data_IF_045165702157
#
_entry.id   IF_045165702157
#
_cell.length_a   1.000
_cell.length_b   1.000
_cell.length_c   1.000
_cell.angle_alpha   90.00
_cell.angle_beta   90.00
_cell.angle_gamma   90.00
#
_symmetry.space_group_name_H-M   'P 1'
#
loop_
_entity.id
_entity.type
_entity.pdbx_description
1 polymer ?
#
# COMPACT_ATOMS: atom_id res chain seq x y z
N UNK A 1 -4.57 -18.00 -9.90
CA UNK A 1 -4.88 -16.59 -9.88
C UNK A 1 -3.80 -15.81 -10.68
N UNK A 2 -3.34 -15.25 -11.76
CA UNK A 2 -2.30 -14.48 -12.57
C UNK A 2 -1.39 -13.43 -11.54
N UNK A 3 -0.30 -13.37 -11.64
CA UNK A 3 0.36 -12.32 -10.77
C UNK A 3 -0.26 -11.04 -11.33
N UNK A 4 -0.44 -10.75 -12.33
CA UNK A 4 -1.06 -9.43 -12.90
C UNK A 4 -2.41 -9.29 -12.52
N UNK A 5 -3.42 -10.11 -12.19
CA UNK A 5 -4.70 -9.88 -11.34
C UNK A 5 -4.75 -9.72 -9.89
N UNK A 6 -3.59 -10.21 -9.45
CA UNK A 6 -3.28 -10.06 -8.28
C UNK A 6 -2.86 -8.76 -7.67
N UNK A 7 -1.79 -7.72 -8.94
CA UNK A 7 -1.17 -6.74 -8.68
C UNK A 7 -2.65 -5.84 -8.69
N UNK A 8 -3.37 -5.88 -9.92
CA UNK A 8 -4.66 -5.02 -9.77
C UNK A 8 -5.32 -5.29 -9.19
N UNK A 9 -5.60 -6.27 -8.14
CA UNK A 9 -6.41 -6.12 -7.23
C UNK A 9 -5.44 -5.68 -5.67
N UNK A 10 -4.48 -5.83 -5.66
CA UNK A 10 -3.66 -5.08 -4.91
C UNK A 10 -3.92 -3.51 -4.88
N UNK A 11 -3.77 -3.28 -5.94
CA UNK A 11 -3.92 -1.50 -6.46
C UNK A 11 -5.64 -1.43 -5.88
N UNK A 12 -6.46 -1.56 -6.27
CA UNK A 12 -7.66 -1.75 -6.32
C UNK A 12 -8.21 -1.16 -4.33
N UNK A 13 -7.52 -2.36 -3.88
CA UNK A 13 -7.31 -2.62 -2.15
C UNK A 13 -6.93 -1.51 -1.24
N UNK A 14 -5.35 -1.21 -2.13
CA UNK A 14 -4.37 0.21 -2.29
C UNK A 14 -5.26 1.19 -1.55
N UNK A 15 -5.70 1.75 -3.17
CA UNK A 15 -6.63 2.70 -2.87
C UNK A 15 -7.44 2.89 -2.21
N UNK A 16 -8.58 2.12 -2.35
CA UNK A 16 -10.02 1.68 -1.08
C UNK A 16 -9.58 2.23 0.18
N UNK A 17 -8.14 1.36 0.84
CA UNK A 17 -8.05 1.74 2.13
C UNK A 17 -7.09 2.54 2.55
N UNK A 18 -6.35 3.04 1.45
CA UNK A 18 -5.89 4.46 1.60
C UNK A 18 -6.67 5.91 1.66
N UNK A 19 -7.85 6.09 0.77
CA UNK A 19 -9.15 7.24 0.37
C UNK A 19 -9.86 6.73 1.99
N UNK A 20 -10.32 5.07 2.28
CA UNK A 20 -10.80 5.31 4.09
C UNK A 20 -9.69 6.02 4.96
N UNK A 21 -8.56 5.76 5.06
CA UNK A 21 -8.25 5.87 6.10
C UNK A 21 -8.14 7.72 6.14
N UNK A 22 -8.26 8.22 4.64
CA UNK A 22 -8.08 9.80 4.27
C UNK A 22 -9.63 10.70 4.90
N UNK A 23 -10.40 9.68 4.99
CA UNK A 23 -11.78 10.40 5.70
C UNK A 23 -12.49 9.75 6.71
N UNK A 24 -11.98 8.87 7.27
CA UNK A 24 -11.82 8.12 8.54
C UNK A 24 -10.62 8.11 9.34
N UNK A 25 -9.70 8.71 9.44
CA UNK A 25 -8.49 7.58 10.12
C UNK A 25 -8.66 7.69 11.47
N UNK A 26 -8.53 6.12 11.82
CA UNK A 26 -8.20 5.47 13.16
C UNK A 26 -7.85 6.41 14.35
N UNK A 27 -6.90 7.02 13.73
CA UNK A 27 -5.99 7.87 14.60
C UNK A 27 -5.29 9.39 14.25
N UNK A 28 -5.52 10.07 14.57
CA UNK A 28 -4.62 11.31 13.92
C UNK A 28 -3.41 11.35 14.64
N UNK A 29 -2.58 10.16 14.74
CA UNK A 29 -1.27 10.14 14.16
C UNK A 29 -1.04 9.39 12.83
N UNK A 30 -2.31 8.86 12.45
CA UNK A 30 -1.96 8.39 10.42
C UNK A 30 -1.84 9.87 9.61
N UNK A 31 -2.43 10.58 10.27
CA UNK A 31 -2.75 12.05 9.35
C UNK A 31 -1.73 12.67 9.29
N UNK A 32 -0.71 12.31 10.11
CA UNK A 32 0.41 13.43 10.13
C UNK A 32 0.87 13.34 8.95
N UNK A 33 2.38 14.12 8.58
CA UNK A 33 2.96 14.15 7.17
C UNK A 33 4.37 13.02 7.94
N UNK A 34 4.57 12.48 6.75
CA UNK A 34 5.98 11.64 6.55
C UNK A 34 7.07 12.66 6.13
N UNK A 35 8.12 13.22 7.16
CA UNK A 35 8.84 13.88 7.13
C UNK A 35 8.64 15.15 6.45
N UNK A 36 9.27 15.82 5.47
CA UNK A 36 9.26 16.85 4.84
C UNK A 36 8.30 16.35 3.38
N UNK A 37 7.51 15.28 3.54
CA UNK A 37 6.73 15.22 2.25
C UNK A 37 5.68 15.61 2.36
N UNK A 38 4.79 16.06 1.42
CA UNK A 38 3.19 15.93 1.60
C UNK A 38 2.04 14.93 1.99
N UNK A 39 2.72 13.50 2.05
CA UNK A 39 1.84 12.66 1.77
C UNK A 39 2.02 11.91 3.59
N UNK A 40 -0.05 11.66 3.77
CA UNK A 40 -0.01 11.49 5.36
C UNK A 40 0.64 9.93 5.31
N UNK A 41 1.10 9.65 6.90
CA UNK A 41 1.29 8.41 7.00
C UNK A 41 0.15 7.29 6.95
N UNK A 42 -0.98 7.48 6.37
CA UNK A 42 -1.99 7.11 6.22
C UNK A 42 -1.81 6.67 4.53
N UNK A 43 -0.58 6.81 3.62
CA UNK A 43 -0.12 6.74 2.42
C UNK A 43 0.94 5.92 2.25
N UNK A 44 1.41 5.51 3.71
CA UNK A 44 2.67 4.46 3.82
C UNK A 44 2.03 3.18 3.28
N UNK A 45 3.03 2.50 2.30
CA UNK A 45 2.39 0.88 1.95
C UNK A 45 2.41 -0.16 2.72
N UNK A 46 2.27 0.06 4.43
CA UNK A 46 2.99 -0.70 5.10
C UNK A 46 2.12 -2.11 4.79
N UNK A 47 0.71 -2.24 4.22
CA UNK A 47 0.20 -3.68 3.86
C UNK A 47 1.16 -4.69 2.51
N UNK A 48 1.47 -3.19 2.08
CA UNK A 48 2.00 -3.56 0.67
C UNK A 48 3.99 -4.48 1.15
N UNK A 49 4.37 -3.42 1.84
CA UNK A 49 5.61 -4.29 2.48
C UNK A 49 5.27 -5.69 3.71
N UNK A 50 4.84 -5.68 3.89
CA UNK A 50 4.31 -6.75 4.81
C UNK A 50 3.74 -7.86 3.67
N UNK A 51 3.62 -7.78 2.74
CA UNK A 51 2.42 -8.55 1.32
C UNK A 51 4.17 -9.06 0.61
N UNK A 52 5.03 -8.13 0.75
CA UNK A 52 6.55 -8.51 0.18
C UNK A 52 7.17 -9.37 1.15
N UNK A 53 7.65 -8.79 2.06
CA UNK A 53 7.77 -9.98 3.47
C UNK A 53 7.40 -11.16 3.07
N UNK A 54 6.08 -11.55 2.91
CA UNK A 54 5.44 -12.97 3.09
C UNK A 54 5.65 -13.56 1.78
N UNK A 55 5.77 -12.27 0.58
CA UNK A 55 6.47 -13.34 -0.55
C UNK A 55 7.98 -13.91 -0.59
N UNK A 56 8.49 -13.00 0.13
CA UNK A 56 10.14 -13.58 0.56
C UNK A 56 10.09 -15.01 1.17
N UNK A 57 9.19 -14.69 2.08
CA UNK A 57 9.21 -16.08 2.65
C UNK A 57 8.54 -17.45 2.17
N UNK A 58 7.88 -16.98 1.68
CA UNK A 58 6.75 -18.51 0.31
C UNK A 58 8.02 -18.59 -0.20
N UNK A 59 8.17 -17.66 -1.26
CA UNK A 59 9.99 -18.25 -2.01
C UNK A 59 11.03 -19.25 -1.44
N UNK A 60 11.27 -18.50 -0.12
CA UNK A 60 12.62 -19.35 0.47
C UNK A 60 11.60 -20.52 0.98
N UNK A 61 10.14 -20.85 1.00
CA UNK A 61 9.83 -22.06 1.38
C UNK A 61 9.61 -22.87 0.24
N UNK A 62 10.00 -22.27 -1.28
CA UNK A 62 9.78 -23.26 -2.52
C UNK A 62 8.27 -22.76 -3.15
N UNK A 63 7.36 -21.38 -2.56
CA UNK A 63 5.88 -21.82 -3.04
C UNK A 63 6.40 -20.74 -4.23
N UNK A 64 6.96 -20.59 -5.34
CA UNK A 64 7.31 -19.54 -6.02
C UNK A 64 6.27 -19.03 -6.51
N UNK A 65 5.02 -19.60 -7.07
CA UNK A 65 3.80 -19.01 -7.72
C UNK A 65 3.43 -18.30 -6.42
N UNK A 66 3.23 -18.87 -5.44
CA UNK A 66 2.04 -17.71 -4.17
C UNK A 66 2.93 -16.73 -3.63
N UNK A 67 4.43 -16.99 -4.00
CA UNK A 67 5.27 -15.87 -3.45
C UNK A 67 5.35 -14.73 -4.45
N UNK A 68 4.67 -15.23 -5.92
CA UNK A 68 4.68 -14.08 -7.02
C UNK A 68 3.27 -13.40 -7.03
N UNK A 69 2.17 -14.05 -6.53
CA UNK A 69 0.85 -14.20 -6.13
C UNK A 69 1.03 -13.23 -5.46
N UNK A 70 1.64 -12.87 -4.05
CA UNK A 70 1.46 -12.31 -2.93
C UNK A 70 2.40 -10.64 -3.63
N UNK A 71 3.66 -11.31 -3.81
CA UNK A 71 4.33 -9.82 -4.19
C UNK A 71 3.96 -8.93 -5.17
N UNK A 72 2.83 -9.48 -6.23
CA UNK A 72 2.19 -8.51 -7.00
C UNK A 72 0.88 -7.87 -6.39
N UNK A 73 0.22 -8.21 -5.23
CA UNK A 73 -0.51 -7.89 -4.57
C UNK A 73 0.30 -6.67 -3.52
N UNK A 74 1.40 -7.12 -3.35
CA UNK A 74 2.12 -5.98 -2.35
C UNK A 74 2.61 -4.91 -3.36
N UNK A 75 3.51 -5.18 -4.53
CA UNK A 75 3.08 -3.57 -5.17
C UNK A 75 2.02 -3.35 -5.61
N UNK A 76 0.83 -4.15 -6.31
CA UNK A 76 -0.50 -3.27 -6.15
C UNK A 76 -0.56 -2.32 -5.43
N UNK A 77 -0.63 -2.50 -4.08
CA UNK A 77 -1.10 -2.06 -2.80
C UNK A 77 -0.18 -1.00 -2.63
N UNK A 78 0.88 -0.88 -2.61
CA UNK A 78 2.11 -0.03 -2.53
C UNK A 78 1.45 1.10 -3.55
N UNK A 79 1.64 0.59 -4.85
CA UNK A 79 1.29 2.11 -5.65
C UNK A 79 -0.16 2.29 -5.68
N UNK A 80 -0.89 1.89 -5.30
CA UNK A 80 -2.18 2.31 -4.76
C UNK A 80 -2.29 3.30 -3.38
N UNK A 81 -1.58 3.09 -2.78
CA UNK A 81 -1.46 3.78 -1.30
C UNK A 81 -1.00 5.11 -1.52
N UNK A 82 0.18 4.88 -2.01
CA UNK A 82 1.10 6.12 -2.73
C UNK A 82 0.42 6.87 -3.87
N UNK A 83 -0.43 6.18 -5.03
CA UNK A 83 -0.95 7.46 -5.63
C UNK A 83 -2.11 7.76 -5.62
N UNK A 84 -2.93 7.49 -4.29
CA UNK A 84 -3.83 7.88 -3.42
C UNK A 84 -3.51 9.03 -2.48
N UNK A 85 -2.48 9.15 -2.61
CA UNK A 85 -1.49 10.51 -1.41
C UNK A 85 -1.02 11.62 -2.21
N UNK A 86 -0.41 11.06 -3.63
CA UNK A 86 -0.08 11.69 -4.59
C UNK A 86 -1.59 12.98 -5.07
N UNK A 87 -2.88 12.38 -5.41
CA UNK A 87 -3.87 12.60 -5.98
C UNK A 87 -4.45 13.54 -4.50
N UNK A 88 -4.64 13.10 -3.33
CA UNK A 88 -5.05 14.04 -2.41
C UNK A 88 -4.29 14.23 -1.53
N UNK A 89 -2.84 15.00 -1.70
CA UNK A 89 -1.80 15.34 -0.84
C UNK A 89 -2.66 16.07 0.72
N UNK A 90 -1.76 16.35 1.66
CA UNK A 90 -2.13 17.15 3.04
C UNK A 90 -1.82 18.95 2.50
N UNK A 91 -2.84 19.60 2.54
CA UNK A 91 -2.85 21.22 2.61
C UNK A 91 -1.32 21.83 2.96
N UNK A 92 -0.98 22.95 2.01
CA UNK A 92 0.25 23.23 2.54
C UNK A 92 -0.15 24.13 3.67
N UNK A 93 0.86 23.82 4.88
CA UNK A 93 1.20 25.04 5.86
C UNK A 93 1.60 26.53 5.24
N UNK A 94 0.82 27.19 5.63
CA UNK A 94 1.24 28.49 5.27
C UNK A 94 2.20 29.48 6.23
#
# INVERSE_FOLDING_TARGET
MKPAIAAAAGLAAGVAVTRRAHRDPISPWWDVRVGSTRLRRSNLPVGGTLALLAATVLRKAGRLRAGAIVAGLGVGAGLGAVGTGLVDPLPRLR
#
